data_IF_219513612850
#
_entry.id   IF_219513612850
#
_cell.length_a   1.000
_cell.length_b   1.000
_cell.length_c   1.000
_cell.angle_alpha   90.00
_cell.angle_beta   90.00
_cell.angle_gamma   90.00
#
_symmetry.space_group_name_H-M   'P 1'
#
loop_
_entity.id
_entity.type
_entity.pdbx_description
1 polymer ?
#
# COMPACT_ATOMS: atom_id res chain seq x y z
N UNK A 1 9.32 -11.96 4.56
CA UNK A 1 9.88 -10.37 3.97
C UNK A 1 10.39 -10.04 2.51
N UNK A 2 11.52 -10.93 2.26
CA UNK A 2 12.55 -10.71 1.25
C UNK A 2 12.01 -10.73 -0.12
N UNK A 3 11.09 -11.77 -0.09
CA UNK A 3 10.14 -12.55 -1.80
C UNK A 3 8.74 -11.05 -1.72
N UNK A 4 8.51 -10.86 -0.57
CA UNK A 4 7.27 -9.32 -0.61
C UNK A 4 7.86 -8.03 -1.69
N UNK A 5 9.55 -7.93 -0.83
CA UNK A 5 10.27 -6.91 -1.43
C UNK A 5 10.76 -6.79 -2.42
N UNK A 6 10.73 -8.10 -3.17
CA UNK A 6 11.86 -8.41 -4.28
C UNK A 6 10.40 -8.47 -4.99
N UNK A 7 9.44 -8.75 -4.96
CA UNK A 7 8.07 -9.00 -5.62
C UNK A 7 7.69 -7.17 -6.12
N UNK A 8 7.65 -6.50 -4.93
CA UNK A 8 7.33 -4.94 -4.83
C UNK A 8 8.46 -4.26 -6.03
N UNK A 9 9.32 -4.76 -6.04
CA UNK A 9 11.09 -4.20 -6.93
C UNK A 9 10.65 -4.37 -8.35
N UNK A 10 10.20 -5.45 -8.71
CA UNK A 10 10.38 -6.12 -9.73
C UNK A 10 8.86 -5.86 -10.39
N UNK A 11 7.31 -5.42 -9.84
CA UNK A 11 6.26 -4.47 -9.93
C UNK A 11 6.65 -2.92 -10.60
N UNK A 12 7.63 -2.55 -9.69
CA UNK A 12 7.73 -1.19 -9.56
C UNK A 12 8.59 -0.82 -11.14
N UNK A 13 9.35 -1.69 -11.43
CA UNK A 13 10.20 -1.99 -12.77
C UNK A 13 9.30 -1.49 -14.42
N UNK A 14 7.69 -2.71 -13.61
CA UNK A 14 7.02 -2.61 -15.02
C UNK A 14 6.30 -1.12 -14.64
N UNK A 15 6.20 -0.46 -13.64
CA UNK A 15 5.69 0.66 -13.70
C UNK A 15 6.34 2.07 -14.43
N UNK A 16 8.20 2.07 -13.64
CA UNK A 16 9.05 2.63 -14.50
C UNK A 16 9.11 2.27 -16.16
N UNK A 17 8.58 1.25 -16.66
CA UNK A 17 8.88 0.99 -17.76
C UNK A 17 7.51 1.72 -18.90
N UNK A 18 6.87 1.23 -18.23
CA UNK A 18 5.29 2.29 -18.13
C UNK A 18 5.42 3.71 -18.64
N UNK A 19 6.32 4.32 -17.34
CA UNK A 19 6.59 6.07 -17.51
C UNK A 19 7.11 6.21 -18.85
N UNK A 20 8.32 5.43 -18.98
CA UNK A 20 9.61 5.50 -19.94
C UNK A 20 9.33 5.53 -21.34
N UNK A 21 8.19 4.06 -21.66
CA UNK A 21 8.04 4.12 -22.80
C UNK A 21 6.37 3.71 -23.52
N UNK A 22 5.40 3.76 -22.15
CA UNK A 22 3.96 3.20 -22.15
C UNK A 22 3.35 4.80 -22.88
N UNK A 23 3.88 5.98 -21.72
CA UNK A 23 3.05 7.04 -21.83
C UNK A 23 3.07 7.83 -23.44
N UNK A 24 4.22 8.02 -24.25
CA UNK A 24 4.38 8.27 -25.26
C UNK A 24 2.99 7.36 -26.14
N UNK A 25 3.05 6.53 -26.28
CA UNK A 25 2.56 5.26 -27.21
C UNK A 25 0.77 5.53 -26.90
N UNK A 26 0.68 6.29 -25.37
CA UNK A 26 -0.82 6.39 -24.99
C UNK A 26 -1.14 7.66 -25.36
N UNK A 27 -0.84 8.49 -25.73
CA UNK A 27 -0.92 10.22 -25.67
C UNK A 27 -1.68 9.65 -27.50
N UNK A 28 -0.63 8.93 -28.43
CA UNK A 28 -1.02 8.88 -29.60
C UNK A 28 -2.26 8.10 -29.59
N UNK A 29 -2.52 7.27 -28.68
CA UNK A 29 -3.62 5.91 -28.92
C UNK A 29 -5.05 6.80 -29.32
N UNK A 30 -5.43 5.68 -29.88
CA UNK A 30 -7.23 6.02 -30.17
C UNK A 30 -7.50 5.34 -28.83
N UNK A 31 -9.28 6.59 -28.57
CA UNK A 31 -9.63 5.73 -27.26
C UNK A 31 -10.19 3.90 -27.63
N UNK A 32 -10.48 3.33 -29.01
CA UNK A 32 -10.67 2.07 -29.49
C UNK A 32 -9.34 0.89 -29.19
N UNK A 33 -8.22 1.72 -29.13
CA UNK A 33 -6.64 1.22 -29.06
C UNK A 33 -6.72 0.30 -27.77
N UNK A 34 -6.44 -1.26 -27.73
CA UNK A 34 -6.62 -2.06 -26.99
C UNK A 34 -5.13 -1.60 -25.70
N UNK A 35 -4.19 -0.63 -26.16
CA UNK A 35 -3.47 -0.35 -25.36
C UNK A 35 -4.27 0.41 -24.39
N UNK A 36 -5.08 1.68 -24.65
CA UNK A 36 -5.88 2.54 -24.51
C UNK A 36 -6.91 1.78 -23.37
N UNK A 37 -7.40 0.50 -23.69
CA UNK A 37 -8.69 0.50 -22.70
C UNK A 37 -7.98 -0.68 -21.93
N UNK A 38 -6.62 -0.90 -21.99
CA UNK A 38 -6.04 -1.37 -21.06
C UNK A 38 -5.84 -0.52 -19.57
N UNK A 39 -5.32 0.71 -19.87
CA UNK A 39 -4.55 2.32 -19.38
C UNK A 39 -5.97 2.31 -18.51
N UNK A 40 -7.15 2.55 -19.47
CA UNK A 40 -8.41 2.57 -18.28
C UNK A 40 -8.78 1.64 -17.50
N UNK A 41 -8.75 0.78 -17.63
CA UNK A 41 -8.65 -0.47 -16.92
C UNK A 41 -8.19 -0.07 -15.85
N UNK A 42 -6.89 -0.01 -15.88
CA UNK A 42 -5.77 -0.34 -15.11
C UNK A 42 -6.08 1.23 -14.15
N UNK A 43 -6.69 2.45 -14.37
CA UNK A 43 -7.48 3.59 -13.66
C UNK A 43 -7.92 2.90 -12.95
N UNK A 44 -9.35 2.43 -13.51
CA UNK A 44 -10.48 1.82 -12.69
C UNK A 44 -10.15 1.06 -11.63
N UNK A 45 -9.52 -0.29 -11.94
CA UNK A 45 -8.85 -0.71 -10.74
C UNK A 45 -8.07 -0.20 -9.82
N UNK A 46 -7.12 0.98 -10.06
CA UNK A 46 -6.27 1.33 -8.94
C UNK A 46 -7.56 2.10 -8.22
N UNK A 47 -8.37 2.89 -8.50
CA UNK A 47 -9.30 3.86 -8.02
C UNK A 47 -10.10 3.13 -7.07
N UNK A 48 -10.91 1.69 -7.29
CA UNK A 48 -11.50 0.97 -6.41
C UNK A 48 -10.33 0.68 -5.19
N UNK A 49 -8.95 0.42 -5.82
CA UNK A 49 -7.78 0.11 -4.69
C UNK A 49 -7.35 0.87 -3.69
N UNK A 50 -8.19 2.21 -4.22
CA UNK A 50 -7.64 3.42 -3.26
C UNK A 50 -8.58 3.64 -2.01
N UNK A 51 -10.21 3.47 -2.39
CA UNK A 51 -11.12 2.81 -1.67
C UNK A 51 -10.71 2.41 -0.75
N UNK A 52 -10.87 0.73 -0.91
CA UNK A 52 -10.77 -0.14 0.05
C UNK A 52 -9.32 0.17 0.75
N UNK A 53 -8.67 0.78 0.65
CA UNK A 53 -6.80 1.28 0.96
C UNK A 53 -7.57 2.46 1.96
N UNK A 54 -8.15 3.09 1.69
CA UNK A 54 -8.55 4.19 2.16
C UNK A 54 -8.95 3.65 3.92
N UNK A 55 -10.17 3.11 3.54
CA UNK A 55 -10.99 2.17 4.87
C UNK A 55 -10.04 1.40 5.65
N UNK A 56 -9.51 0.58 5.03
CA UNK A 56 -8.27 -0.11 5.91
C UNK A 56 -7.17 0.78 6.82
N UNK A 57 -6.83 1.97 5.79
CA UNK A 57 -5.55 3.11 6.48
C UNK A 57 -6.47 3.55 7.85
N UNK A 58 -7.47 3.88 7.88
CA UNK A 58 -8.57 4.63 8.68
C UNK A 58 -9.02 3.57 9.83
N UNK A 59 -9.00 2.60 9.19
CA UNK A 59 -9.73 1.45 10.74
C UNK A 59 -8.73 1.13 11.21
N UNK A 60 -7.62 0.80 10.72
CA UNK A 60 -5.81 0.41 11.19
C UNK A 60 -5.54 1.68 12.41
N UNK A 61 -5.90 2.92 11.96
CA UNK A 61 -5.76 4.38 12.85
C UNK A 61 -6.54 4.44 13.94
N UNK A 62 -7.77 3.85 13.92
CA UNK A 62 -8.38 3.74 14.40
C UNK A 62 -8.00 2.98 15.95
N UNK A 63 -8.00 1.47 15.16
CA UNK A 63 -7.03 0.82 16.29
C UNK A 63 -6.11 0.71 17.13
N UNK A 64 -5.33 1.78 16.40
CA UNK A 64 -3.80 1.87 17.17
C UNK A 64 -4.07 3.06 18.35
N UNK A 65 -5.41 4.07 17.94
CA UNK A 65 -5.48 5.23 18.62
C UNK A 65 -5.83 4.23 19.98
N UNK A 66 -7.31 3.49 19.70
CA UNK A 66 -7.90 3.06 20.83
C UNK A 66 -6.96 1.73 21.68
N UNK A 67 -6.19 1.86 20.84
CA UNK A 67 -5.29 0.21 22.25
C UNK A 67 -4.44 1.25 22.67
N UNK A 68 -3.85 1.96 21.89
CA UNK A 68 -3.43 3.42 23.25
C UNK A 68 -3.74 3.50 24.51
N UNK A 69 -5.57 3.90 24.25
CA UNK A 69 -6.12 3.94 25.50
C UNK A 69 -6.58 2.78 26.42
N UNK A 70 -6.31 1.74 25.75
CA UNK A 70 -6.51 0.99 26.57
C UNK A 70 -8.05 -0.21 26.28
N UNK A 71 -8.54 0.59 24.81
CA UNK A 71 -9.93 0.60 24.12
C UNK A 71 -9.87 -0.82 23.34
N UNK A 72 -10.18 -1.81 23.58
CA UNK A 72 -10.78 -2.59 22.52
C UNK A 72 -12.38 -3.31 22.30
N UNK A 73 -12.63 -2.44 21.44
CA UNK A 73 -13.80 -1.99 20.87
C UNK A 73 -14.15 -2.40 19.33
N UNK A 74 -14.53 -2.82 18.77
CA UNK A 74 -14.56 -2.68 17.28
C UNK A 74 -15.58 -2.04 16.57
N UNK A 75 -17.02 -1.52 17.57
CA UNK A 75 -17.66 -1.01 17.65
C UNK A 75 -17.74 0.41 17.68
N UNK A 76 -15.87 1.08 18.66
CA UNK A 76 -15.83 2.06 18.74
C UNK A 76 -14.38 2.57 17.71
N UNK A 77 -13.98 1.33 17.21
CA UNK A 77 -13.59 1.28 16.38
C UNK A 77 -13.92 1.63 14.80
N UNK A 78 -15.18 1.76 14.79
CA UNK A 78 -15.56 1.39 13.35
C UNK A 78 -16.45 3.08 13.56
N UNK A 79 -17.16 3.69 14.77
CA UNK A 79 -17.46 4.87 14.86
C UNK A 79 -16.50 5.89 14.80
N UNK A 80 -15.15 5.59 15.78
CA UNK A 80 -13.89 6.55 14.85
C UNK A 80 -13.81 6.71 13.66
N UNK A 81 -13.53 5.62 12.63
CA UNK A 81 -13.36 5.28 11.75
C UNK A 81 -14.63 6.77 10.25
N UNK A 82 -15.67 5.65 10.66
CA UNK A 82 -16.75 6.90 10.60
C UNK A 82 -16.76 8.21 10.50
N UNK A 83 -16.37 8.93 11.67
CA UNK A 83 -16.09 10.01 11.96
C UNK A 83 -15.20 10.72 11.15
N UNK A 84 -13.71 10.02 11.10
CA UNK A 84 -12.69 10.42 10.48
C UNK A 84 -13.03 10.57 8.56
N UNK A 85 -13.56 9.79 8.39
CA UNK A 85 -13.80 9.59 6.93
C UNK A 85 -15.26 10.49 6.57
N UNK A 86 -16.43 10.80 7.23
CA UNK A 86 -17.14 11.85 7.10
C UNK A 86 -16.12 13.28 7.34
N UNK A 87 -15.05 13.71 7.92
CA UNK A 87 -14.70 14.92 7.89
C UNK A 87 -13.68 15.05 6.74
N UNK A 88 -13.15 13.80 6.60
CA UNK A 88 -12.34 14.07 5.25
C UNK A 88 -12.85 14.13 4.47
N UNK A 89 -14.06 13.52 3.90
CA UNK A 89 -15.29 13.63 2.74
C UNK A 89 -15.79 14.97 2.83
N UNK A 90 -16.10 15.76 3.56
CA UNK A 90 -16.63 16.96 4.17
C UNK A 90 -15.59 18.25 3.94
N UNK A 91 -14.73 17.79 4.48
CA UNK A 91 -13.15 18.93 3.52
C UNK A 91 -13.43 19.15 2.56
N UNK A 92 -13.34 17.53 1.97
CA UNK A 92 -13.10 17.26 0.90
C UNK A 92 -13.83 18.02 -0.39
N UNK A 93 -15.16 18.17 0.17
CA UNK A 93 -16.26 19.03 -0.66
C UNK A 93 -16.04 20.11 -0.60
N UNK A 94 -15.95 20.89 0.50
CA UNK A 94 -15.75 22.30 0.58
C UNK A 94 -14.45 23.10 0.25
N UNK A 95 -13.57 22.56 0.54
CA UNK A 95 -11.99 23.01 0.91
C UNK A 95 -10.99 22.57 -0.28
N UNK A 96 -11.83 20.78 -0.81
CA UNK A 96 -10.42 20.45 -1.93
C UNK A 96 -9.34 19.91 -0.48
N UNK A 97 -8.76 18.79 -0.46
CA UNK A 97 -7.29 18.60 -0.03
C UNK A 97 -6.56 18.67 0.11
N UNK A 98 -6.12 19.81 -1.14
CA UNK A 98 -5.02 20.56 -1.16
C UNK A 98 -3.89 21.02 -0.05
N UNK A 99 -5.28 21.70 0.95
CA UNK A 99 -4.64 21.98 2.88
C UNK A 99 -4.00 20.49 3.19
N UNK A 100 -4.60 19.27 2.95
CA UNK A 100 -3.76 18.56 3.84
C UNK A 100 -2.11 18.06 3.35
N UNK A 101 -1.96 18.47 1.90
CA UNK A 101 -0.44 17.80 1.59
C UNK A 101 0.13 18.48 2.67
N UNK A 102 0.61 19.35 3.03
CA UNK A 102 0.96 20.07 4.05
C UNK A 102 1.31 19.45 5.13
N UNK A 103 0.17 18.51 5.90
CA UNK A 103 0.19 17.59 6.86
C UNK A 103 0.73 16.24 6.30
N UNK A 104 0.48 16.09 4.85
CA UNK A 104 1.47 15.02 4.62
C UNK A 104 2.97 15.09 4.83
N UNK A 105 3.44 16.43 4.35
CA UNK A 105 5.27 16.72 4.31
C UNK A 105 5.39 16.28 5.67
N UNK A 106 4.88 16.77 6.73
CA UNK A 106 5.37 16.80 8.12
C UNK A 106 5.09 15.83 8.81
N UNK A 107 4.03 14.71 8.37
CA UNK A 107 3.62 13.55 8.85
C UNK A 107 4.95 12.35 8.13
N UNK A 108 5.14 12.73 6.65
CA UNK A 108 6.34 11.76 6.50
C UNK A 108 7.49 11.96 7.14
N UNK A 109 8.21 13.23 7.72
CA UNK A 109 9.22 13.30 8.25
C UNK A 109 9.41 13.04 9.51
N UNK A 110 8.02 13.04 10.47
CA UNK A 110 8.17 12.43 11.74
C UNK A 110 8.26 11.26 11.29
N UNK A 111 7.49 10.18 10.54
CA UNK A 111 7.43 8.84 10.70
C UNK A 111 8.34 8.06 10.91
N UNK A 112 9.27 8.95 9.82
CA UNK A 112 10.47 8.04 9.13
C UNK A 112 11.75 8.42 10.66
N UNK A 113 11.32 9.52 11.17
CA UNK A 113 12.08 9.82 12.70
C UNK A 113 11.78 8.59 13.60
N UNK A 114 10.71 8.39 13.78
CA UNK A 114 10.05 7.43 14.64
C UNK A 114 10.23 5.81 13.88
N UNK A 115 10.29 5.87 13.23
CA UNK A 115 10.88 4.29 12.19
C UNK A 115 12.37 3.86 12.41
N UNK A 116 13.37 5.43 12.38
CA UNK A 116 14.52 5.46 12.68
C UNK A 116 14.77 5.04 14.49
N UNK A 117 14.06 5.62 15.21
CA UNK A 117 13.89 5.64 16.36
C UNK A 117 13.54 4.18 17.09
N UNK A 118 12.66 3.77 16.41
CA UNK A 118 12.02 2.15 16.39
C UNK A 118 13.25 1.01 16.14
N UNK A 119 14.17 1.44 15.00
CA UNK A 119 15.01 -0.19 14.75
C UNK A 119 16.24 0.47 15.10
N UNK A 120 16.40 1.79 16.11
CA UNK A 120 17.51 1.53 17.39
C UNK A 120 17.23 0.96 18.28
N UNK A 121 15.88 1.34 19.43
CA UNK A 121 15.60 0.74 19.96
C UNK A 121 15.36 -0.87 19.57
N UNK A 122 15.23 -1.43 19.08
CA UNK A 122 14.99 -3.19 18.36
C UNK A 122 16.66 -3.37 18.55
N UNK A 123 16.89 -2.91 18.00
CA UNK A 123 18.82 -3.19 17.48
C UNK A 123 19.35 -2.98 18.63
N UNK A 124 19.15 -2.17 20.09
CA UNK A 124 19.46 -2.01 21.25
C UNK A 124 19.70 -3.09 22.15
N UNK A 125 18.38 -3.15 22.08
CA UNK A 125 17.51 -4.62 22.45
C UNK A 125 18.37 -5.90 22.28
N UNK A 126 18.03 -6.00 21.04
CA UNK A 126 19.12 -7.56 20.53
C UNK A 126 20.66 -7.80 20.93
N UNK A 127 21.19 -6.60 20.92
CA UNK A 127 22.67 -6.19 21.44
C UNK A 127 22.61 -6.78 22.92
N UNK A 128 21.53 -6.24 23.68
CA UNK A 128 21.64 -6.33 25.09
C UNK A 128 20.96 -8.01 25.44
N UNK A 129 20.32 -8.73 24.87
CA UNK A 129 19.79 -10.03 25.48
C UNK A 129 20.22 -10.81 24.51
N UNK A 130 21.23 -10.37 23.67
CA UNK A 130 21.52 -10.83 22.29
C UNK A 130 20.46 -11.53 21.27
N UNK A 131 21.11 -11.91 19.86
CA UNK A 131 19.80 -12.40 19.29
C UNK A 131 19.75 -13.54 19.22
N UNK A 132 18.76 -14.29 20.12
CA UNK A 132 18.49 -15.10 20.37
C UNK A 132 17.61 -16.15 18.85
N UNK A 133 18.51 -16.80 18.61
CA UNK A 133 17.53 -18.33 17.46
C UNK A 133 16.41 -18.53 18.18
N UNK A 134 15.17 -17.94 17.91
CA UNK A 134 14.02 -18.05 18.91
C UNK A 134 13.65 -19.22 17.10
N UNK A 135 13.46 -20.33 17.62
CA UNK A 135 12.64 -21.49 16.69
C UNK A 135 11.26 -20.95 16.87
N UNK A 136 11.35 -20.45 15.38
CA UNK A 136 10.19 -20.34 14.85
C UNK A 136 8.89 -21.55 15.43
N UNK A 137 8.47 -21.81 16.22
CA UNK A 137 7.29 -23.15 16.64
C UNK A 137 6.07 -22.67 16.02
N UNK A 138 6.29 -21.44 14.89
CA UNK A 138 4.94 -21.66 14.07
C UNK A 138 5.29 -23.05 12.80
N UNK A 139 4.08 -23.54 12.94
CA UNK A 139 3.77 -24.42 12.15
C UNK A 139 3.89 -23.72 10.81
N UNK A 140 4.57 -23.35 10.08
CA UNK A 140 4.43 -22.55 8.56
C UNK A 140 3.19 -24.02 7.79
N UNK A 141 2.10 -23.43 7.53
CA UNK A 141 0.77 -24.14 6.37
C UNK A 141 1.68 -24.70 5.59
N UNK A 142 1.16 -25.41 4.96
CA UNK A 142 1.41 -25.92 3.59
C UNK A 142 2.29 -24.78 2.43
N UNK A 143 2.83 -25.19 1.65
CA UNK A 143 3.94 -24.19 0.61
C UNK A 143 2.95 -23.41 0.02
N UNK A 144 1.27 -23.27 -0.11
CA UNK A 144 0.28 -23.07 -0.77
C UNK A 144 -0.64 -22.27 -0.26
N UNK A 145 -0.36 -22.06 1.62
CA UNK A 145 -1.84 -21.57 2.14
C UNK A 145 -0.85 -20.39 2.77
N UNK A 146 0.88 -20.68 2.69
CA UNK A 146 1.60 -19.11 2.99
C UNK A 146 1.84 -18.92 1.89
N UNK A 147 1.95 -19.26 0.37
CA UNK A 147 2.03 -18.20 -0.56
C UNK A 147 0.79 -17.68 -0.48
N UNK A 148 -0.69 -17.96 -0.65
CA UNK A 148 -1.79 -17.24 -0.86
C UNK A 148 -1.82 -16.15 0.31
N UNK A 149 -1.74 -16.36 1.39
CA UNK A 149 -1.36 -15.82 2.88
C UNK A 149 -0.51 -14.28 2.16
N UNK A 150 1.16 -14.50 1.76
CA UNK A 150 1.89 -13.58 1.18
C UNK A 150 1.40 -12.96 -0.34
N UNK A 151 0.48 -13.50 -1.21
CA UNK A 151 -0.28 -12.47 -1.98
C UNK A 151 -1.35 -11.87 -1.14
N UNK A 152 -1.75 -12.31 -0.24
CA UNK A 152 -2.82 -11.57 0.62
C UNK A 152 -2.47 -10.14 1.22
N UNK A 153 -1.20 -9.74 1.62
CA UNK A 153 -0.54 -8.59 2.45
C UNK A 153 0.21 -8.23 1.34
N UNK A 154 -0.03 -7.82 -0.17
CA UNK A 154 0.38 -7.04 -1.21
C UNK A 154 0.36 -5.88 -0.78
N UNK A 155 -0.53 -5.25 -0.70
CA UNK A 155 -0.77 -4.34 0.10
C UNK A 155 0.10 -3.33 0.83
N UNK A 156 1.06 -3.86 1.36
CA UNK A 156 2.07 -3.77 2.41
C UNK A 156 2.84 -2.95 1.82
N UNK A 157 3.46 -3.36 0.27
CA UNK A 157 4.51 -2.74 -0.59
C UNK A 157 4.14 -1.72 -1.62
N UNK A 158 2.99 -1.85 -1.38
CA UNK A 158 2.46 -0.39 -2.36
C UNK A 158 2.33 0.81 -2.06
N UNK A 159 2.09 1.99 -3.01
CA UNK A 159 2.17 3.08 -3.01
C UNK A 159 2.96 4.17 -3.66
N UNK A 160 3.99 3.22 -4.90
CA UNK A 160 5.26 3.71 -5.87
C UNK A 160 4.77 4.01 -6.90
N UNK A 161 3.31 3.40 -7.13
CA UNK A 161 2.55 3.70 -8.39
C UNK A 161 2.13 4.87 -8.78
N UNK A 162 2.01 5.98 -7.46
CA UNK A 162 1.46 7.40 -7.29
C UNK A 162 2.55 8.01 -8.19
N UNK A 163 3.74 8.33 -8.27
CA UNK A 163 4.61 8.37 -9.27
C UNK A 163 4.28 8.70 -10.90
N UNK A 164 3.59 7.77 -11.70
CA UNK A 164 2.95 8.18 -12.29
C UNK A 164 2.24 8.47 -12.84
N UNK A 165 1.19 8.99 -11.96
CA UNK A 165 0.24 10.04 -12.05
C UNK A 165 0.67 11.36 -11.65
N UNK A 166 1.74 11.60 -12.10
CA UNK A 166 2.41 12.96 -11.59
C UNK A 166 3.18 13.76 -12.70
N UNK A 167 2.60 13.36 -14.26
CA UNK A 167 3.52 13.74 -15.18
C UNK A 167 3.01 14.73 -15.53
N UNK A 168 2.24 15.64 -15.11
CA UNK A 168 2.13 17.01 -15.04
C UNK A 168 2.81 18.14 -14.35
N UNK A 169 3.86 17.40 -13.40
CA UNK A 169 4.47 18.44 -12.75
C UNK A 169 6.02 18.22 -12.39
N UNK A 170 5.99 16.52 -13.12
CA UNK A 170 7.45 16.00 -12.86
C UNK A 170 7.97 15.59 -14.05
N UNK A 171 9.42 15.40 -14.35
CA UNK A 171 9.49 14.35 -15.95
C UNK A 171 9.50 13.21 -15.51
N UNK A 172 9.67 12.42 -16.53
CA UNK A 172 10.20 10.98 -16.36
C UNK A 172 10.96 10.61 -15.85
N UNK A 173 12.20 10.90 -15.61
CA UNK A 173 13.26 10.93 -15.42
C UNK A 173 13.51 11.14 -13.95
N UNK A 174 12.94 12.08 -13.17
CA UNK A 174 12.68 12.09 -11.95
C UNK A 174 11.38 11.28 -11.27
N UNK A 175 10.39 10.97 -11.69
CA UNK A 175 9.57 10.25 -11.14
C UNK A 175 10.07 8.91 -11.10
N UNK A 176 10.43 8.45 -12.24
CA UNK A 176 11.68 7.04 -12.14
C UNK A 176 12.43 6.78 -10.82
N UNK A 177 13.61 7.80 -10.66
CA UNK A 177 14.42 8.07 -9.74
C UNK A 177 13.92 7.91 -8.89
N UNK A 178 12.76 9.11 -8.35
CA UNK A 178 12.14 8.91 -7.04
C UNK A 178 11.66 7.52 -6.66
N UNK A 179 10.90 6.92 -7.16
CA UNK A 179 10.20 5.49 -7.50
C UNK A 179 10.72 4.83 -7.26
N UNK A 180 12.42 4.51 -7.63
CA UNK A 180 13.45 3.72 -7.44
C UNK A 180 14.04 3.74 -5.74
N UNK A 181 14.06 5.25 -5.41
CA UNK A 181 15.20 5.24 -4.31
C UNK A 181 13.73 4.90 -3.29
N UNK A 182 12.62 5.59 -3.01
CA UNK A 182 11.52 5.27 -2.31
C UNK A 182 11.28 3.65 -1.76
N UNK A 183 10.96 2.83 -3.23
CA UNK A 183 11.07 1.70 -3.01
C UNK A 183 12.82 0.93 -2.28
N UNK A 184 13.50 1.40 -2.62
CA UNK A 184 15.33 0.97 -1.93
C UNK A 184 15.19 0.84 -0.43
N UNK A 185 14.48 2.27 -0.02
CA UNK A 185 14.73 2.83 1.29
C UNK A 185 13.26 2.30 2.02
N UNK A 186 12.06 1.37 1.38
CA UNK A 186 10.89 0.98 1.75
C UNK A 186 11.29 -0.68 2.44
N UNK A 187 12.21 -1.25 1.36
CA UNK A 187 12.61 -2.19 0.87
C UNK A 187 13.66 -2.48 2.16
N UNK A 188 14.30 -1.78 2.19
CA UNK A 188 15.82 -1.44 3.61
C UNK A 188 14.85 -1.55 5.11
N UNK A 189 14.19 -0.52 5.31
CA UNK A 189 13.21 -0.39 6.55
C UNK A 189 12.70 -1.64 6.84
N UNK A 190 12.02 -2.41 6.28
CA UNK A 190 11.09 -3.73 5.98
C UNK A 190 12.09 -4.70 6.06
N UNK A 191 13.13 -5.09 5.52
CA UNK A 191 13.93 -5.95 6.03
C UNK A 191 14.52 -5.81 7.31
N UNK A 192 15.12 -4.82 7.50
CA UNK A 192 15.71 -4.11 9.00
C UNK A 192 14.68 -4.49 10.18
N UNK A 193 13.31 -3.83 9.73
CA UNK A 193 12.46 -4.22 10.90
C UNK A 193 12.11 -6.02 11.33
N UNK A 194 12.24 -6.37 9.63
CA UNK A 194 12.19 -7.97 10.19
C UNK A 194 12.78 -8.98 10.74
N UNK A 195 14.07 -8.24 10.30
CA UNK A 195 15.18 -9.12 11.23
C UNK A 195 15.15 -8.61 12.53
N UNK A 196 15.28 -7.26 13.00
CA UNK A 196 15.25 -7.01 14.70
C UNK A 196 14.15 -7.34 15.31
N UNK A 197 12.52 -7.55 14.71
CA UNK A 197 11.69 -7.89 15.65
C UNK A 197 11.99 -10.03 15.65
N UNK A 198 12.19 -10.12 14.78
CA UNK A 198 11.95 -11.74 14.63
C UNK A 198 12.71 -12.14 16.38
N UNK A 199 13.47 -11.61 17.45
CA UNK A 199 13.74 -12.31 18.62
C UNK A 199 12.82 -12.24 19.24
N UNK A 200 11.91 -11.27 19.10
CA UNK A 200 10.27 -10.39 19.89
C UNK A 200 9.52 -11.20 19.84
N UNK A 201 9.30 -12.46 18.46
CA UNK A 201 8.12 -12.94 18.30
C UNK A 201 7.81 -13.95 18.76
N UNK A 202 8.29 -14.35 19.95
CA UNK A 202 8.18 -16.22 20.64
C UNK A 202 7.19 -15.51 21.96
N UNK A 203 7.59 -13.99 22.29
CA UNK A 203 7.12 -13.31 23.69
C UNK A 203 5.29 -13.08 22.99
N UNK A 204 5.27 -13.27 21.77
CA UNK A 204 3.40 -13.33 21.39
C UNK A 204 2.74 -14.31 21.72
N UNK A 205 1.96 -14.15 22.61
CA UNK A 205 0.40 -15.10 22.84
C UNK A 205 -0.32 -15.36 21.97
N UNK A 206 0.06 -16.62 21.11
CA UNK A 206 -0.12 -17.12 19.56
C UNK A 206 -1.86 -17.15 19.53
N UNK A 207 -2.77 -16.65 20.48
CA UNK A 207 -4.04 -17.18 20.64
C UNK A 207 -5.16 -16.14 19.42
N UNK A 208 -4.48 -15.15 18.49
CA UNK A 208 -5.25 -14.63 18.15
C UNK A 208 -4.57 -13.49 17.02
N UNK A 209 -4.20 -13.45 15.84
CA UNK A 209 -3.81 -12.11 15.50
C UNK A 209 -4.89 -10.75 15.67
N UNK A 210 -3.79 -9.97 16.49
CA UNK A 210 -4.33 -9.08 16.28
C UNK A 210 -3.46 -7.82 15.97
N UNK A 211 -4.19 -6.36 14.89
CA UNK A 211 -3.62 -5.50 13.95
C UNK A 211 -2.48 -4.76 14.58
N UNK A 212 -2.92 -4.46 16.39
CA UNK A 212 -1.89 -3.97 17.14
C UNK A 212 -0.63 -4.85 17.71
N UNK A 213 -1.15 -5.86 17.99
CA UNK A 213 0.00 -6.96 18.70
C UNK A 213 1.31 -5.98 18.70
N UNK A 214 1.88 -5.29 17.29
CA UNK A 214 3.24 -4.77 17.64
C UNK A 214 3.69 -3.92 18.68
N UNK A 215 2.46 -3.24 19.70
CA UNK A 215 2.64 -2.22 20.38
C UNK A 215 2.99 -2.88 21.80
N UNK A 216 2.55 -4.53 21.98
CA UNK A 216 3.29 -5.24 22.82
C UNK A 216 4.42 -5.72 22.64
N UNK A 217 4.67 -5.71 21.72
CA UNK A 217 5.58 -6.33 21.66
C UNK A 217 7.25 -5.14 21.54
N UNK A 218 6.87 -4.17 21.28
CA UNK A 218 7.61 -2.17 21.54
C UNK A 218 7.64 -2.62 23.06
N UNK A 219 6.88 -2.62 23.77
CA UNK A 219 6.63 -2.86 25.08
C UNK A 219 7.90 -3.18 26.04
N UNK A 220 7.88 -4.27 25.20
CA UNK A 220 9.53 -5.54 25.77
C UNK A 220 10.39 -4.50 25.71
N UNK A 221 10.48 -4.25 24.35
CA UNK A 221 11.73 -3.38 23.98
C UNK A 221 12.33 -2.29 24.67
N UNK A 222 11.45 -1.04 25.22
CA UNK A 222 11.22 -0.09 25.61
C UNK A 222 9.65 0.44 25.98
N UNK A 223 9.70 1.42 27.39
CA UNK A 223 8.38 1.63 27.99
C UNK A 223 7.72 2.76 26.74
N UNK A 224 8.93 3.05 26.11
CA UNK A 224 8.84 4.40 25.40
C UNK A 224 8.10 4.26 23.90
N UNK A 225 8.57 2.94 23.32
CA UNK A 225 8.71 2.13 22.08
C UNK A 225 6.57 2.67 21.71
N UNK A 226 5.86 1.95 22.60
CA UNK A 226 4.48 1.83 22.47
C UNK A 226 3.86 3.37 21.81
N UNK A 227 4.68 4.22 22.86
CA UNK A 227 3.50 5.83 22.32
C UNK A 227 3.76 6.12 21.11
N UNK A 228 5.73 6.18 20.73
CA UNK A 228 5.72 6.36 19.80
C UNK A 228 5.27 5.57 18.54
N UNK A 229 5.33 4.41 18.55
CA UNK A 229 4.39 3.51 17.52
C UNK A 229 3.19 4.19 17.28
N UNK A 230 1.95 4.13 18.09
CA UNK A 230 0.96 4.81 18.06
C UNK A 230 0.76 6.30 17.03
N UNK A 231 1.49 6.88 17.88
CA UNK A 231 2.09 8.57 17.14
C UNK A 231 2.18 8.12 15.43
N UNK A 232 3.40 7.19 15.26
CA UNK A 232 3.75 6.80 14.06
C UNK A 232 3.11 6.27 12.88
N UNK A 233 2.35 5.27 13.28
CA UNK A 233 0.78 4.58 13.53
C UNK A 233 -0.25 6.04 12.55
N UNK A 234 -0.77 6.14 13.43
CA UNK A 234 -1.32 7.75 13.54
C UNK A 234 -1.30 8.22 11.99
N UNK A 235 0.31 9.22 12.07
CA UNK A 235 0.56 9.86 11.25
C UNK A 235 0.39 9.53 10.15
N UNK A 236 1.11 7.86 9.89
CA UNK A 236 1.45 7.41 8.62
C UNK A 236 -0.24 6.83 8.04
N UNK A 237 -0.95 6.08 8.67
CA UNK A 237 -1.97 5.65 8.33
C UNK A 237 -3.04 7.06 7.41
N UNK A 238 -3.01 8.48 8.20
CA UNK A 238 -3.87 9.06 7.88
C UNK A 238 -3.28 9.81 6.98
N UNK A 239 -1.74 10.66 6.80
CA UNK A 239 -1.28 10.78 5.85
C UNK A 239 -1.71 9.16 4.64
N UNK A 240 -1.50 8.08 4.57
CA UNK A 240 -1.77 7.31 3.19
C UNK A 240 -3.58 7.10 2.85
N UNK A 241 -4.04 7.92 3.84
CA UNK A 241 -5.65 7.68 3.77
C UNK A 241 -6.10 8.41 3.13
N UNK A 242 -5.36 10.02 3.09
CA UNK A 242 -5.47 11.70 2.38
C UNK A 242 -5.02 11.55 1.05
N UNK A 243 -3.94 10.76 0.91
CA UNK A 243 -3.19 10.65 -0.60
C UNK A 243 -3.85 9.36 -1.25
N UNK A 244 -4.37 8.42 -0.78
CA UNK A 244 -4.96 7.76 -1.67
C UNK A 244 -6.55 7.99 -1.98
N UNK A 245 -7.53 9.15 -1.45
CA UNK A 245 -8.29 9.57 -1.27
C UNK A 245 -7.96 10.77 -2.23
N UNK A 246 -6.88 11.55 -2.52
CA UNK A 246 -6.80 12.13 -3.71
C UNK A 246 -6.05 11.68 -4.92
N UNK A 247 -5.71 10.66 -4.65
CA UNK A 247 -5.50 9.65 -6.36
C UNK A 247 -6.63 9.05 -6.62
N UNK A 248 -7.63 8.97 -5.70
CA UNK A 248 -8.39 7.93 -6.28
C UNK A 248 -9.60 9.07 -7.13
N UNK A 249 -10.14 10.10 -6.20
CA UNK A 249 -10.80 11.42 -6.75
C UNK A 249 -9.97 12.15 -8.41
N UNK A 250 -9.06 12.20 -8.02
CA UNK A 250 -8.20 12.39 -9.79
C UNK A 250 -8.31 11.09 -10.61
N UNK A 251 -8.19 10.09 -10.43
CA UNK A 251 -8.21 9.11 -11.34
C UNK A 251 -10.13 8.94 -12.09
N UNK A 252 -10.88 9.60 -10.42
CA UNK A 252 -12.38 9.39 -11.07
C UNK A 252 -12.76 10.49 -12.33
N UNK A 253 -12.32 11.83 -11.88
CA UNK A 253 -12.35 12.83 -12.46
C UNK A 253 -11.88 12.23 -13.71
N UNK A 254 -10.65 11.92 -13.92
CA UNK A 254 -10.36 11.74 -15.03
C UNK A 254 -10.85 11.05 -15.81
N UNK A 255 -11.27 9.85 -15.42
CA UNK A 255 -11.88 8.72 -16.29
C UNK A 255 -13.22 8.95 -16.49
N UNK A 256 -14.39 9.69 -15.54
CA UNK A 256 -15.49 10.15 -16.52
C UNK A 256 -15.67 11.54 -17.31
N UNK A 257 -14.17 11.46 -17.88
CA UNK A 257 -14.02 12.93 -18.20
C UNK A 257 -14.54 14.24 -17.74
N UNK A 258 -14.18 14.54 -16.32
CA UNK A 258 -14.83 15.42 -15.43
C UNK A 258 -16.58 15.40 -15.15
N UNK A 259 -17.02 14.27 -15.71
CA UNK A 259 -18.24 14.22 -15.15
C UNK A 259 -18.51 14.36 -13.84
N UNK A 260 -17.67 13.37 -13.01
CA UNK A 260 -17.64 13.76 -11.20
C UNK A 260 -16.27 14.59 -11.09
N UNK A 261 -16.60 15.45 -10.71
CA UNK A 261 -15.71 16.31 -10.20
C UNK A 261 -14.63 15.79 -8.82
N UNK A 262 -13.62 15.92 -8.63
CA UNK A 262 -12.98 16.01 -7.48
C UNK A 262 -13.62 16.00 -6.32
N UNK A 263 -14.19 17.50 -6.00
CA UNK A 263 -15.02 17.75 -4.62
C UNK A 263 -16.41 16.71 -4.57
N UNK A 264 -17.12 16.01 -5.62
CA UNK A 264 -17.86 14.99 -5.72
C UNK A 264 -17.23 13.86 -5.02
N UNK A 265 -15.71 13.47 -5.56
CA UNK A 265 -15.41 12.08 -5.74
C UNK A 265 -15.13 12.11 -4.49
N UNK A 266 -14.20 12.65 -3.73
CA UNK A 266 -14.24 12.88 -2.02
C UNK A 266 -14.99 11.97 -1.00
N UNK A 267 -16.46 12.72 -1.00
CA UNK A 267 -17.48 12.34 -0.25
C UNK A 267 -18.17 11.12 -0.80
N UNK A 268 -18.35 10.31 -2.23
CA UNK A 268 -18.43 9.53 -2.84
C UNK A 268 -17.00 8.28 -2.41
N UNK A 269 -16.14 8.40 -2.20
CA UNK A 269 -15.10 7.50 -1.80
C UNK A 269 -15.11 7.27 -0.44
N UNK A 270 -15.47 8.41 0.94
CA UNK A 270 -15.39 8.44 2.12
C UNK A 270 -16.83 7.69 2.43
N UNK A 271 -18.09 7.43 1.37
CA UNK A 271 -19.50 7.00 1.92
C UNK A 271 -18.89 5.40 1.33
N UNK A 272 -17.94 5.12 0.06
CA UNK A 272 -17.92 3.34 -0.25
C UNK A 272 -16.99 2.76 1.13
N UNK A 273 -16.41 3.52 1.84
CA UNK A 273 -15.26 2.89 2.35
C UNK A 273 -15.79 3.04 3.70
N UNK A 274 -16.89 4.04 4.00
CA UNK A 274 -18.22 3.46 4.90
C UNK A 274 -18.42 2.70 5.03
N UNK A 275 -19.10 1.78 4.04
CA UNK A 275 -20.02 0.86 3.47
C UNK A 275 -19.21 -0.59 4.00
N UNK A 276 -17.60 -0.45 3.44
CA UNK A 276 -16.59 -1.72 3.74
C UNK A 276 -16.23 -1.66 5.37
N UNK A 277 -16.02 -0.62 5.76
CA UNK A 277 -15.94 -0.85 7.16
C UNK A 277 -17.06 -1.39 7.75
N UNK A 278 -18.43 -1.22 7.67
CA UNK A 278 -19.23 -1.80 8.16
C UNK A 278 -19.55 -3.03 7.73
N UNK A 279 -19.02 -4.06 7.11
CA UNK A 279 -19.36 -4.97 6.41
C UNK A 279 -18.19 -5.94 6.22
N UNK A 280 -16.92 -5.80 6.45
CA UNK A 280 -15.75 -6.76 6.25
C UNK A 280 -15.30 -5.82 7.41
N UNK A 281 -14.42 -7.01 7.55
CA UNK A 281 -12.97 -7.46 9.22
C UNK A 281 -11.83 -6.68 8.41
N UNK A 282 -10.96 -5.89 9.02
CA UNK A 282 -9.88 -5.20 8.74
C UNK A 282 -8.86 -6.53 7.85
N UNK A 283 -8.48 -7.84 8.11
CA UNK A 283 -7.94 -8.63 7.63
C UNK A 283 -8.23 -8.98 6.03
N UNK A 284 -9.78 -8.94 5.83
CA UNK A 284 -10.78 -9.45 4.40
C UNK A 284 -10.02 -8.04 3.66
N UNK A 285 -10.34 -6.90 4.29
CA UNK A 285 -9.77 -5.27 3.57
C UNK A 285 -8.33 -5.30 3.35
N UNK A 286 -7.52 -6.07 3.83
CA UNK A 286 -6.18 -5.71 3.37
C UNK A 286 -6.26 -7.31 2.21
N UNK A 287 -6.60 -8.03 2.29
CA UNK A 287 -7.16 -9.11 0.97
C UNK A 287 -7.80 -9.01 -0.27
N UNK A 288 -8.63 -7.89 -0.02
CA UNK A 288 -9.49 -7.37 -0.84
C UNK A 288 -8.39 -6.60 -1.75
N UNK A 289 -8.03 -4.99 -0.84
CA UNK A 289 -6.89 -4.47 -1.38
C UNK A 289 -5.75 -4.91 -2.30
N UNK A 290 -5.09 -6.00 -1.39
CA UNK A 290 -4.43 -6.76 -2.02
C UNK A 290 -4.54 -7.26 -3.62
N UNK A 291 -5.53 -7.83 -3.58
CA UNK A 291 -6.26 -8.53 -4.67
C UNK A 291 -6.33 -7.35 -6.14
N UNK A 292 -7.23 -6.45 -5.88
CA UNK A 292 -7.70 -4.86 -6.46
C UNK A 292 -6.17 -4.13 -7.05
N UNK A 293 -4.72 -4.21 -6.05
CA UNK A 293 -3.62 -3.53 -6.37
C UNK A 293 -2.97 -4.56 -7.19
N UNK A 294 -3.52 -6.21 -7.14
CA UNK A 294 -2.81 -6.87 -8.15
C UNK A 294 -3.57 -7.09 -9.51
N UNK A 295 -4.72 -6.86 -9.68
CA UNK A 295 -5.70 -6.26 -11.01
C UNK A 295 -4.82 -5.49 -11.24
N UNK A 296 -4.47 -3.95 -11.23
CA UNK A 296 -3.52 -3.25 -11.29
C UNK A 296 -2.83 -3.15 -12.27
N UNK A 297 -1.81 -3.98 -11.68
CA UNK A 297 -0.42 -4.02 -11.44
C UNK A 297 0.03 -5.18 -12.70
N UNK A 298 -1.22 -6.06 -12.73
CA UNK A 298 -1.56 -7.13 -14.00
C UNK A 298 -1.71 -6.29 -15.10
N UNK A 299 -2.68 -5.20 -15.40
CA UNK A 299 -2.98 -4.52 -16.37
C UNK A 299 -2.09 -3.72 -16.53
N UNK A 300 -1.56 -2.86 -15.58
CA UNK A 300 -0.05 -2.23 -16.31
C UNK A 300 1.09 -3.03 -16.32
N UNK A 301 0.95 -4.34 -16.14
CA UNK A 301 2.26 -4.90 -16.88
C UNK A 301 1.64 -5.50 -18.36
N UNK A 302 0.31 -5.67 -18.77
CA UNK A 302 0.06 -5.62 -20.23
C UNK A 302 0.11 -4.57 -21.11
N UNK A 303 -0.28 -3.46 -20.44
CA UNK A 303 -0.09 -2.16 -20.78
C UNK A 303 1.72 -2.42 -21.19
N UNK A 304 2.83 -2.84 -20.30
CA UNK A 304 4.28 -2.78 -20.48
C UNK A 304 4.46 -3.88 -21.53
N UNK A 305 3.86 -5.07 -22.16
CA UNK A 305 3.88 -5.84 -22.71
C UNK A 305 3.58 -5.52 -24.11
N UNK A 306 1.94 -4.90 -23.89
CA UNK A 306 1.76 -4.49 -25.42
C UNK A 306 2.87 -2.86 -25.94
N UNK A 307 3.08 -2.49 -25.03
CA UNK A 307 4.50 -1.39 -25.81
C UNK A 307 5.79 -2.07 -26.32
N UNK A 308 6.08 -3.06 -25.67
CA UNK A 308 6.56 -4.16 -25.91
C UNK A 308 6.90 -4.02 -27.97
N UNK A 309 5.94 -5.06 -28.19
CA UNK A 309 4.84 -4.97 -29.18
C UNK A 309 5.14 -3.96 -30.54
N UNK A 310 5.00 -3.04 -29.95
CA UNK A 310 5.18 -1.54 -30.67
C UNK A 310 6.25 -0.95 -30.70
N UNK A 311 7.26 -0.92 -29.70
CA UNK A 311 8.79 -0.92 -29.53
C UNK A 311 9.54 -1.68 -30.23
N UNK A 312 9.70 -1.97 -31.76
CA UNK A 312 10.84 -2.74 -32.07
C UNK A 312 12.29 -2.48 -31.95
N UNK A 313 12.85 -1.59 -31.82
CA UNK A 313 14.03 -1.11 -31.96
C UNK A 313 14.26 -1.13 -29.83
N UNK A 314 13.44 -1.61 -29.39
CA UNK A 314 14.06 -1.92 -27.78
C UNK A 314 14.54 -2.72 -27.43
N UNK A 315 15.79 -3.05 -26.78
CA UNK A 315 16.93 -3.61 -26.66
C UNK A 315 16.88 -4.34 -25.56
N UNK A 316 17.01 -5.60 -25.55
CA UNK A 316 16.83 -7.13 -24.66
C UNK A 316 14.90 -7.25 -25.20
N UNK A 317 14.18 -6.64 -26.28
CA UNK A 317 12.83 -6.50 -26.27
C UNK A 317 12.13 -8.16 -25.23
N UNK A 318 13.01 -9.38 -26.10
CA UNK A 318 12.53 -10.59 -25.69
C UNK A 318 12.24 -10.76 -23.94
N UNK A 319 13.89 -10.65 -23.62
CA UNK A 319 13.66 -10.33 -22.08
C UNK A 319 12.68 -9.60 -21.53
N UNK A 320 12.17 -9.02 -21.60
CA UNK A 320 11.15 -7.69 -21.60
C UNK A 320 10.12 -9.07 -21.24
N UNK A 321 9.75 -9.33 -22.26
CA UNK A 321 8.57 -9.94 -23.02
C UNK A 321 8.07 -11.10 -21.88
N UNK A 322 9.10 -11.60 -22.03
CA UNK A 322 9.46 -13.00 -20.85
C UNK A 322 9.12 -12.62 -19.30
N UNK A 323 10.06 -11.42 -18.69
CA UNK A 323 9.69 -10.60 -17.56
C UNK A 323 8.19 -10.32 -17.42
N UNK A 324 7.56 -9.60 -18.15
CA UNK A 324 6.55 -9.05 -18.39
C UNK A 324 5.37 -10.15 -18.27
N UNK A 325 5.43 -11.26 -19.26
CA UNK A 325 4.56 -12.00 -19.06
C UNK A 325 4.22 -13.18 -17.89
N UNK A 326 5.53 -13.72 -16.98
CA UNK A 326 5.99 -14.31 -15.50
C UNK A 326 5.15 -13.11 -14.83
N UNK A 327 5.51 -11.77 -14.29
CA UNK A 327 5.09 -10.72 -13.67
C UNK A 327 3.80 -10.80 -14.04
N UNK A 328 2.69 -10.87 -15.08
CA UNK A 328 1.14 -11.06 -15.13
C UNK A 328 1.04 -12.54 -14.53
N UNK A 329 1.31 -13.67 -14.84
CA UNK A 329 1.35 -15.02 -14.54
C UNK A 329 0.96 -15.20 -12.72
N UNK A 330 2.05 -14.34 -12.44
CA UNK A 330 2.09 -14.08 -10.71
C UNK A 330 0.97 -13.13 -10.27
N UNK A 331 0.91 -12.20 -10.59
CA UNK A 331 -0.35 -11.06 -10.30
C UNK A 331 -1.76 -11.82 -10.28
N UNK A 332 -2.09 -12.39 -11.66
CA UNK A 332 -3.14 -13.04 -12.28
C UNK A 332 -3.49 -14.67 -10.65
N UNK A 333 -2.25 -14.97 -10.42
CA UNK A 333 -2.51 -15.98 -9.31
C UNK A 333 -2.83 -15.06 -8.15
N UNK A 334 -2.36 -14.21 -7.77
CA UNK A 334 -2.84 -13.21 -6.66
C UNK A 334 -3.85 -12.68 -6.47
N UNK A 335 -4.45 -12.16 -7.61
CA UNK A 335 -5.60 -11.76 -7.82
C UNK A 335 -6.72 -13.10 -7.54
N UNK A 336 -6.61 -14.01 -7.98
CA UNK A 336 -7.66 -15.53 -7.29
C UNK A 336 -7.44 -16.04 -6.50
N UNK A 337 -6.30 -16.58 -6.01
CA UNK A 337 -5.72 -16.94 -4.84
C UNK A 337 -5.28 -16.35 -3.22
N UNK A 338 -5.44 -15.18 -3.41
CA UNK A 338 -4.60 -14.56 -2.87
C UNK A 338 -5.79 -14.82 -1.33
N UNK A 339 -5.29 -14.84 0.05
CA UNK A 339 -6.20 -15.08 1.31
C UNK A 339 -5.94 -14.07 2.27
N UNK A 340 -6.49 -13.97 3.20
CA UNK A 340 -6.51 -13.21 4.55
C UNK A 340 -5.47 -13.82 5.07
N UNK A 341 -4.61 -13.23 5.87
CA UNK A 341 -3.78 -13.77 6.81
C UNK A 341 -4.60 -13.87 8.28
N UNK A 342 -5.59 -15.14 8.59
CA UNK A 342 -6.06 -15.20 9.60
C UNK A 342 -5.29 -16.32 10.29
#
# INVERSE_FOLDING_TARGET
>A
MLAIVAAAYVIGTVIRFNIRHAESLLESANTSDFLFLCERGSNIALSAAYVISVAFYLRLLAAFVLRGFGIESELAANLMTTGVLFSIGSIGWWRGLRGLERLEEYSVTIKLVIIAALLVGLGHFDIIHGFGSSELKGQLGSPWQTACALGGILLVVQGFETSRYLGAEYSADIRIKSMRVAQILAGCIYLAFAVLITPLLHSIDSALPNETAIIDLAGHASMLLPAMLVIAAVMSQFSAAVADTVGAGGLLEEETGRRITTQFAYPMIAFCAIILIWNAHIFHMIAFASRTFAAYYFLQALVAFQATLRCPDLHHRRAWQLMFGIVMLGLAWIVIFAKPVV
#
